data_IF_263137746771
#
_entry.id   IF_263137746771
#
_cell.length_a   1.000
_cell.length_b   1.000
_cell.length_c   1.000
_cell.angle_alpha   90.00
_cell.angle_beta   90.00
_cell.angle_gamma   90.00
#
_symmetry.space_group_name_H-M   'P 1'
#
loop_
_entity.id
_entity.type
_entity.pdbx_description
1 polymer ?
#
# COMPACT_ATOMS: atom_id res chain seq x y z
N UNK A 1 13.08 10.91 -7.14
CA UNK A 1 11.88 10.67 -5.37
C UNK A 1 11.67 12.13 -4.55
N UNK A 2 12.13 12.49 -4.01
CA UNK A 2 11.51 13.91 -3.30
C UNK A 2 10.87 14.67 -4.21
N UNK A 3 10.95 15.20 -5.36
CA UNK A 3 10.54 16.62 -5.73
C UNK A 3 9.11 15.31 -6.32
N UNK A 4 8.80 14.40 -6.78
CA UNK A 4 7.64 13.84 -7.29
C UNK A 4 7.12 13.13 -6.00
N UNK A 5 7.11 12.72 -4.45
CA UNK A 5 6.48 12.10 -3.67
C UNK A 5 6.69 13.56 -2.63
N UNK A 6 7.23 14.50 -2.71
CA UNK A 6 7.14 15.84 -1.56
C UNK A 6 5.07 15.68 -1.12
N UNK A 7 4.58 16.03 -2.01
CA UNK A 7 3.04 16.22 -1.85
C UNK A 7 2.23 15.01 -1.46
N UNK A 8 3.05 13.96 -1.27
CA UNK A 8 2.30 12.72 -0.79
C UNK A 8 2.85 12.50 1.18
N UNK A 9 3.95 12.42 0.91
CA UNK A 9 4.95 12.18 2.31
C UNK A 9 5.85 13.49 2.61
N UNK A 10 4.92 14.71 3.01
CA UNK A 10 5.28 15.89 3.19
C UNK A 10 6.31 15.65 4.30
N UNK A 11 6.11 14.70 5.59
CA UNK A 11 7.10 14.62 6.86
C UNK A 11 8.58 14.04 6.42
N UNK A 12 8.55 13.27 5.35
CA UNK A 12 9.82 12.96 4.93
C UNK A 12 10.84 13.59 4.73
N UNK A 13 11.89 13.23 5.55
CA UNK A 13 13.24 13.95 5.80
C UNK A 13 14.39 13.67 4.53
N UNK A 14 15.12 14.12 3.94
CA UNK A 14 16.32 13.87 3.34
C UNK A 14 16.83 12.13 3.30
N UNK A 15 17.10 11.98 4.50
CA UNK A 15 17.61 10.17 5.13
C UNK A 15 16.83 9.35 5.15
N UNK A 16 15.02 9.71 4.92
CA UNK A 16 14.06 8.86 4.67
C UNK A 16 13.90 8.58 3.06
N UNK A 17 14.04 9.91 2.27
CA UNK A 17 14.18 9.35 0.99
C UNK A 17 15.54 8.32 0.30
N UNK A 18 16.49 8.69 1.03
CA UNK A 18 17.64 7.96 0.65
C UNK A 18 17.59 6.33 0.84
N UNK A 19 17.00 6.27 2.76
CA UNK A 19 16.34 4.91 2.95
C UNK A 19 15.54 4.23 1.73
N UNK A 20 14.73 4.94 1.59
CA UNK A 20 13.40 4.61 0.13
C UNK A 20 14.35 4.00 -1.38
N UNK A 21 15.19 5.12 -1.96
CA UNK A 21 15.96 5.13 -2.56
C UNK A 21 16.72 3.78 -2.65
N UNK A 22 17.20 3.51 -1.53
CA UNK A 22 17.96 2.08 -1.55
C UNK A 22 17.50 0.66 -1.47
N UNK A 23 16.11 1.06 -1.21
CA UNK A 23 14.84 -0.20 -1.50
C UNK A 23 14.84 -0.24 -2.84
N UNK A 24 14.64 0.55 -3.28
CA UNK A 24 13.97 0.48 -4.55
C UNK A 24 15.12 0.40 -5.76
N UNK A 25 16.08 1.23 -5.97
CA UNK A 25 16.54 1.33 -7.04
C UNK A 25 18.25 0.61 -6.28
N UNK A 26 18.89 -0.14 -7.30
CA UNK A 26 20.47 -1.11 -6.73
C UNK A 26 21.58 -0.13 -7.83
N UNK A 27 22.52 -0.11 -7.26
CA UNK A 27 23.75 1.30 -7.90
C UNK A 27 24.50 -0.11 -8.16
N UNK A 28 24.77 -0.22 -9.66
CA UNK A 28 26.18 -1.49 -10.22
C UNK A 28 26.79 -0.69 -11.13
N UNK A 29 28.41 -0.27 -11.16
CA UNK A 29 28.95 0.32 -11.93
C UNK A 29 28.97 2.06 -12.06
N UNK A 30 28.24 2.54 -11.32
CA UNK A 30 27.70 4.24 -10.98
C UNK A 30 26.71 4.34 -11.33
N UNK A 31 25.80 3.12 -12.00
CA UNK A 31 24.32 3.07 -12.53
C UNK A 31 23.83 2.81 -11.61
N UNK A 32 22.42 3.22 -11.42
CA UNK A 32 21.64 3.70 -10.70
C UNK A 32 20.39 2.49 -11.28
N UNK A 33 19.78 1.55 -11.36
CA UNK A 33 18.99 0.67 -12.01
C UNK A 33 17.49 0.12 -10.64
N UNK A 34 16.47 -0.09 -11.00
CA UNK A 34 15.44 -0.58 -10.33
C UNK A 34 15.83 -1.91 -9.82
N UNK A 35 15.38 -2.20 -8.48
CA UNK A 35 15.17 -3.34 -7.47
C UNK A 35 14.48 -4.05 -8.14
N UNK A 36 13.60 -4.24 -9.08
CA UNK A 36 12.20 -4.91 -9.89
C UNK A 36 12.72 -5.40 -11.06
N UNK A 37 12.34 -6.12 -11.48
CA UNK A 37 12.18 -6.60 -12.54
C UNK A 37 11.23 -5.73 -13.82
N UNK A 38 12.36 -4.78 -14.26
CA UNK A 38 11.65 -4.10 -15.66
C UNK A 38 10.37 -4.49 -16.65
N UNK A 39 10.55 -6.02 -16.73
CA UNK A 39 9.74 -6.42 -17.80
C UNK A 39 8.20 -6.67 -17.08
N UNK A 40 8.04 -6.20 -15.77
CA UNK A 40 6.85 -5.79 -15.24
C UNK A 40 6.14 -4.75 -15.52
N UNK A 41 7.01 -3.34 -16.05
CA UNK A 41 6.53 -2.37 -16.91
C UNK A 41 5.75 -2.98 -18.57
N UNK A 42 5.97 -4.33 -19.14
CA UNK A 42 5.17 -4.99 -20.32
C UNK A 42 3.90 -5.51 -19.78
N UNK A 43 3.82 -5.72 -18.59
CA UNK A 43 2.14 -6.00 -18.26
C UNK A 43 1.49 -5.32 -18.24
N UNK A 44 1.60 -4.04 -18.23
CA UNK A 44 0.45 -2.69 -18.00
C UNK A 44 0.85 -2.09 -19.37
N UNK A 45 1.69 -2.44 -20.53
CA UNK A 45 1.50 -1.68 -21.44
C UNK A 45 0.01 -2.31 -21.98
N UNK A 46 -0.76 -3.47 -22.14
CA UNK A 46 -2.19 -3.72 -22.48
C UNK A 46 -2.96 -3.11 -21.36
N UNK A 47 -3.14 -2.39 -20.60
CA UNK A 47 -3.69 -1.81 -19.49
C UNK A 47 -4.32 -0.33 -20.21
N UNK A 48 -5.63 -0.24 -20.85
CA UNK A 48 -6.18 1.49 -20.93
C UNK A 48 -6.29 2.07 -19.87
N UNK A 49 -5.05 2.94 -19.08
CA UNK A 49 -5.93 3.61 -17.65
C UNK A 49 -6.63 4.55 -18.12
N UNK A 50 -6.93 5.20 -19.66
CA UNK A 50 -7.92 6.53 -20.08
C UNK A 50 -8.84 5.48 -19.62
N UNK A 51 -9.32 4.32 -19.66
CA UNK A 51 -10.60 3.75 -19.10
C UNK A 51 -10.57 3.24 -17.64
N UNK A 52 -11.90 4.13 -16.80
CA UNK A 52 -12.27 3.31 -15.84
C UNK A 52 -11.61 1.76 -15.98
N UNK A 53 -11.00 1.29 -14.73
CA UNK A 53 -10.94 -0.11 -14.64
C UNK A 53 -12.20 -0.43 -14.11
N UNK A 54 -12.78 -1.77 -14.19
CA UNK A 54 -14.17 -2.55 -13.59
C UNK A 54 -13.74 -3.01 -12.03
N UNK A 55 -14.71 -1.91 -11.17
CA UNK A 55 -14.42 -2.66 -9.77
C UNK A 55 -14.54 -3.59 -9.67
N UNK A 56 -14.07 -4.21 -8.56
CA UNK A 56 -13.66 -6.15 -8.80
C UNK A 56 -14.34 -6.19 -6.94
N UNK A 57 -15.93 -5.97 -6.46
CA UNK A 57 -16.53 -5.87 -5.63
C UNK A 57 -17.00 -7.13 -5.31
N UNK A 58 -17.63 -7.86 -6.55
CA UNK A 58 -17.62 -9.13 -6.49
C UNK A 58 -16.61 -10.51 -5.86
N UNK A 59 -15.14 -9.67 -6.21
CA UNK A 59 -13.98 -10.39 -5.76
C UNK A 59 -13.51 -9.81 -4.04
N UNK A 60 -14.04 -8.84 -3.99
CA UNK A 60 -13.77 -8.67 -2.39
C UNK A 60 -14.58 -8.82 -1.97
N UNK A 61 -15.96 -8.93 -2.07
CA UNK A 61 -16.88 -9.59 -1.38
C UNK A 61 -17.20 -11.43 -0.77
N UNK A 62 -16.22 -12.13 -1.79
CA UNK A 62 -15.75 -13.20 -1.25
C UNK A 62 -15.27 -13.57 -0.54
N UNK A 63 -13.99 -12.39 -0.08
CA UNK A 63 -13.58 -12.42 0.88
C UNK A 63 -14.21 -11.84 2.40
N UNK A 64 -15.74 -12.17 2.73
CA UNK A 64 -16.34 -11.64 3.57
C UNK A 64 -15.99 -12.97 4.71
N UNK A 65 -15.15 -13.49 4.22
CA UNK A 65 -15.30 -14.82 5.89
C UNK A 65 -13.64 -14.96 6.23
N UNK A 66 -12.68 -13.79 5.99
CA UNK A 66 -11.35 -13.78 6.26
C UNK A 66 -11.39 -12.56 6.91
N UNK A 67 -10.22 -13.09 7.81
CA UNK A 67 -9.80 -11.80 8.35
C UNK A 67 -9.05 -10.56 7.44
N UNK A 68 -9.74 -8.83 7.21
CA UNK A 68 -8.87 -8.02 6.28
C UNK A 68 -8.65 -7.10 7.07
N UNK A 69 -7.00 -6.92 6.77
CA UNK A 69 -6.60 -5.56 7.27
C UNK A 69 -6.44 -4.41 6.10
N UNK A 70 -6.74 -3.39 5.85
CA UNK A 70 -6.68 -2.23 4.88
C UNK A 70 -5.90 -1.07 5.43
N UNK A 71 -3.88 -0.90 5.20
CA UNK A 71 -3.34 0.44 5.34
C UNK A 71 -3.69 1.30 4.52
N UNK A 72 -4.12 2.74 4.67
CA UNK A 72 -4.14 3.48 3.78
C UNK A 72 -3.38 4.87 4.13
N UNK A 73 -2.47 5.01 3.19
CA UNK A 73 -1.64 6.30 3.88
C UNK A 73 -3.08 7.57 3.24
N UNK A 74 -3.27 9.01 4.25
CA UNK A 74 -4.41 9.70 4.10
C UNK A 74 -3.95 9.98 3.06
N UNK A 75 -3.00 10.58 2.44
CA UNK A 75 -2.61 11.00 1.00
C UNK A 75 -2.43 10.46 -0.30
N UNK A 76 -3.17 9.24 0.00
CA UNK A 76 -2.86 8.30 -0.82
C UNK A 76 -4.32 8.47 -2.41
N UNK A 77 -3.68 8.95 -3.08
CA UNK A 77 -4.18 9.01 -4.85
C UNK A 77 -4.66 7.96 -5.43
N UNK A 78 -4.42 6.61 -4.52
CA UNK A 78 -4.26 4.93 -5.60
C UNK A 78 -5.63 4.27 -4.87
N UNK A 79 -5.26 4.60 -3.50
CA UNK A 79 -6.78 4.31 -2.46
C UNK A 79 -7.65 5.56 -2.00
N UNK A 80 -8.38 5.69 -2.44
CA UNK A 80 -9.54 7.01 -2.02
C UNK A 80 -9.88 6.46 -0.18
N UNK A 81 -10.80 7.54 0.11
CA UNK A 81 -10.84 7.83 1.86
C UNK A 81 -12.82 6.50 1.48
N UNK A 82 -13.05 7.14 0.33
CA UNK A 82 -14.71 6.53 0.09
C UNK A 82 -14.52 5.53 -0.52
N UNK A 83 -13.68 4.76 -1.50
CA UNK A 83 -12.96 3.66 -1.56
C UNK A 83 -13.07 2.48 -0.22
N UNK A 84 -12.24 3.24 0.61
CA UNK A 84 -11.92 2.53 2.02
C UNK A 84 -13.63 2.24 2.96
N UNK A 85 -14.23 3.49 2.64
CA UNK A 85 -15.85 3.27 3.23
C UNK A 85 -16.87 2.31 2.54
N UNK A 86 -16.34 2.13 1.12
CA UNK A 86 -17.35 1.44 0.15
C UNK A 86 -16.52 0.10 0.88
N UNK A 87 -15.49 -0.65 1.04
CA UNK A 87 -15.09 -1.81 1.58
C UNK A 87 -15.60 -1.66 3.17
N UNK A 88 -15.76 -1.41 3.92
CA UNK A 88 -16.23 -1.06 5.19
C UNK A 88 -17.83 -1.53 5.16
N UNK A 89 -18.52 -0.95 4.37
CA UNK A 89 -20.05 -1.28 4.02
C UNK A 89 -20.19 -2.83 3.78
N UNK A 90 -19.24 -3.44 3.03
CA UNK A 90 -18.75 -4.74 2.03
C UNK A 90 -18.18 -5.50 3.29
N UNK A 91 -17.56 -5.10 3.88
CA UNK A 91 -17.15 -6.07 4.74
C UNK A 91 -16.73 -5.13 6.30
N UNK A 92 -17.67 -5.70 7.08
CA UNK A 92 -17.90 -4.80 8.65
C UNK A 92 -16.86 -4.88 9.47
N UNK A 93 -16.34 -6.03 9.91
CA UNK A 93 -15.54 -6.43 10.53
C UNK A 93 -13.78 -5.82 9.96
N UNK A 94 -13.56 -5.40 9.07
CA UNK A 94 -12.66 -5.30 7.77
C UNK A 94 -11.71 -4.36 9.10
N UNK A 95 -10.24 -4.12 9.50
CA UNK A 95 -9.48 -3.51 10.23
C UNK A 95 -8.93 -2.48 9.57
N UNK A 96 -9.04 -1.10 9.77
CA UNK A 96 -9.03 -0.27 8.64
C UNK A 96 -7.61 1.01 9.51
N UNK A 97 -6.15 1.07 9.42
CA UNK A 97 -5.24 1.81 9.71
C UNK A 97 -5.27 2.81 8.41
N UNK A 98 -5.57 4.01 9.56
CA UNK A 98 -5.49 5.34 8.30
C UNK A 98 -3.83 6.00 9.00
N UNK A 99 -2.55 5.91 7.83
CA UNK A 99 -1.52 6.69 7.87
C UNK A 99 -1.60 7.97 7.63
N UNK A 100 -1.45 8.64 8.55
CA UNK A 100 -1.54 10.76 8.46
C UNK A 100 0.09 10.79 7.59
N UNK A 101 -0.50 12.07 7.11
CA UNK A 101 0.77 12.50 6.48
C UNK A 101 1.55 11.19 5.36
N UNK A 102 1.25 10.11 4.83
CA UNK A 102 1.78 9.55 3.81
C UNK A 102 0.93 9.51 2.69
N UNK A 103 1.12 9.28 1.33
CA UNK A 103 0.66 8.73 0.36
C UNK A 103 0.66 7.04 -0.31
N UNK A 104 0.39 6.70 -1.13
CA UNK A 104 0.09 5.37 -1.87
C UNK A 104 2.01 4.87 -2.07
N UNK A 105 2.42 3.40 -1.77
CA UNK A 105 2.38 2.76 -0.98
C UNK A 105 2.88 3.63 0.68
N UNK A 106 2.13 3.51 1.80
CA UNK A 106 2.68 3.80 2.66
C UNK A 106 3.92 2.77 3.54
N UNK A 107 4.48 4.16 4.20
CA UNK A 107 6.52 3.21 4.45
C UNK A 107 6.12 1.92 5.80
N UNK A 108 5.08 1.69 6.55
CA UNK A 108 5.22 1.16 7.49
C UNK A 108 6.51 1.12 8.35
N UNK A 109 6.31 2.19 8.77
CA UNK A 109 7.67 2.77 9.66
C UNK A 109 7.77 2.84 10.85
N UNK A 110 6.31 3.35 11.21
CA UNK A 110 6.10 4.12 12.51
C UNK A 110 5.43 2.85 13.48
N UNK A 111 5.97 2.87 14.68
CA UNK A 111 5.81 2.23 15.33
C UNK A 111 4.01 1.34 15.66
N UNK A 112 3.16 2.76 15.90
CA UNK A 112 2.13 2.14 16.32
C UNK A 112 1.12 1.54 14.91
N UNK A 113 1.46 1.86 13.73
CA UNK A 113 1.12 0.65 12.92
C UNK A 113 1.59 -0.53 12.43
N UNK A 114 3.19 -0.42 12.89
CA UNK A 114 3.52 -2.09 12.99
C UNK A 114 3.09 -2.74 14.16
N UNK A 115 2.71 -2.09 15.38
CA UNK A 115 2.18 -3.09 16.30
C UNK A 115 0.46 -3.20 15.83
N UNK A 116 -0.22 -2.48 15.04
CA UNK A 116 -1.62 -3.23 14.82
C UNK A 116 -1.31 -4.21 13.38
N UNK A 117 -0.44 -3.85 12.39
CA UNK A 117 -0.04 -4.96 11.63
C UNK A 117 -0.19 -6.52 12.37
N UNK A 118 1.29 -6.32 13.30
CA UNK A 118 1.44 -7.42 14.08
C UNK A 118 0.07 -8.27 14.59
N UNK A 119 -0.70 -7.24 15.51
CA UNK A 119 -2.02 -7.48 15.64
C UNK A 119 -2.58 -8.28 15.12
N UNK A 120 -2.84 -7.75 14.29
CA UNK A 120 -3.49 -8.43 13.18
C UNK A 120 -3.18 -9.75 12.88
N UNK A 121 -1.60 -9.98 12.75
CA UNK A 121 -1.29 -10.90 11.90
C UNK A 121 -1.56 -12.21 12.76
N UNK A 122 -0.96 -11.68 14.20
CA UNK A 122 -1.05 -12.55 15.51
C UNK A 122 -2.53 -13.70 15.55
N UNK A 123 -3.81 -12.34 15.25
CA UNK A 123 -5.16 -13.16 15.21
C UNK A 123 -5.15 -14.08 14.54
N UNK A 124 -4.81 -13.95 12.56
CA UNK A 124 -5.13 -14.58 11.91
C UNK A 124 -4.06 -15.98 12.35
N UNK A 125 -2.97 -16.10 13.28
CA UNK A 125 -2.17 -17.38 12.90
C UNK A 125 -3.44 -17.90 14.42
N UNK A 126 -3.71 -17.46 15.27
CA UNK A 126 -4.64 -18.26 16.52
C UNK A 126 -5.79 -18.65 16.01
N UNK A 127 -6.43 -17.83 15.01
CA UNK A 127 -7.69 -18.61 14.26
C UNK A 127 -7.76 -19.61 13.52
N UNK A 128 -6.31 -20.27 13.00
CA UNK A 128 -6.33 -20.60 12.28
C UNK A 128 -5.61 -22.13 12.91
N UNK A 129 -5.74 -22.17 14.45
CA UNK A 129 -5.50 -22.89 15.19
C UNK A 129 -6.36 -24.04 15.76
N UNK A 130 -7.86 -23.69 14.90
CA UNK A 130 -9.20 -23.96 15.62
C UNK A 130 -9.57 -24.81 14.03
#
# INVERSE_FOLDING_TARGET
>A
MQRIGASHFPKLEAADWLRQARRTWKEHNRRLTPAYDVRLAKTLEAIDFERPLPPLWGEFEALARMPLMVVRGANSDVLSADTVKAMRTRHPDIDVVEVADQGHAPLLAEPPVIGRIVAFATLCDLGRRH
#
